data_IF_949593591892
#
_entry.id   IF_949593591892
#
_cell.length_a   1.000
_cell.length_b   1.000
_cell.length_c   1.000
_cell.angle_alpha   90.00
_cell.angle_beta   90.00
_cell.angle_gamma   90.00
#
_symmetry.space_group_name_H-M   'P 1'
#
loop_
_entity.id
_entity.type
_entity.pdbx_description
1 polymer ?
#
# COMPACT_ATOMS: atom_id res chain seq x y z
N UNK A 1 2.36 -7.25 -13.27
CA UNK A 1 2.40 -6.30 -12.25
C UNK A 1 2.25 -6.65 -10.94
N UNK A 2 2.84 -6.44 -10.12
CA UNK A 2 3.03 -6.60 -8.52
C UNK A 2 2.79 -5.88 -7.55
N UNK A 3 2.19 -5.90 -6.43
CA UNK A 3 1.79 -5.06 -5.61
C UNK A 3 2.58 -5.74 -4.06
N UNK A 4 3.24 -5.52 -3.29
CA UNK A 4 3.56 -6.07 -1.90
C UNK A 4 3.21 -5.09 -0.52
N UNK A 5 2.62 -6.03 -0.13
CA UNK A 5 2.27 -4.84 0.97
C UNK A 5 2.32 -5.31 2.67
N UNK A 6 2.84 -4.76 3.50
CA UNK A 6 3.25 -5.05 4.67
C UNK A 6 2.70 -3.97 5.57
N UNK A 7 2.31 -3.99 7.03
CA UNK A 7 1.72 -3.33 8.27
C UNK A 7 2.65 -3.13 9.19
N UNK A 8 2.81 -2.04 9.58
CA UNK A 8 3.61 -2.13 10.68
C UNK A 8 2.23 -2.07 11.67
N UNK A 9 3.04 -1.74 13.04
CA UNK A 9 2.62 -1.81 14.61
C UNK A 9 2.13 -0.80 14.87
N UNK A 10 2.32 0.48 14.15
CA UNK A 10 1.69 1.79 14.29
C UNK A 10 0.49 2.04 13.41
N UNK A 11 0.65 1.15 12.37
CA UNK A 11 -0.04 0.84 11.16
C UNK A 11 -0.37 2.02 9.74
N UNK A 12 1.18 2.42 9.77
CA UNK A 12 1.60 2.56 8.22
C UNK A 12 1.54 1.39 7.72
N UNK A 13 1.50 1.56 6.43
CA UNK A 13 1.05 0.47 5.33
C UNK A 13 2.13 0.88 4.34
N UNK A 14 3.26 0.18 4.73
CA UNK A 14 4.57 0.15 3.45
C UNK A 14 4.06 -0.93 1.98
N UNK A 15 4.26 -0.53 1.12
CA UNK A 15 3.91 -0.74 -0.66
C UNK A 15 5.03 -1.22 -1.33
N UNK A 16 5.26 -2.03 -1.99
CA UNK A 16 6.14 -2.29 -3.06
C UNK A 16 5.50 -2.60 -4.17
N UNK A 17 5.62 -1.50 -5.31
CA UNK A 17 4.92 -1.77 -6.64
C UNK A 17 6.15 -2.34 -7.55
N UNK A 18 6.26 -3.84 -8.31
CA UNK A 18 7.36 -3.99 -9.27
C UNK A 18 6.63 -3.66 -10.54
N UNK A 19 7.27 -3.24 -11.34
CA UNK A 19 6.69 -3.88 -12.66
C UNK A 19 7.43 -4.94 -13.54
N UNK A 20 6.95 -6.04 -13.26
CA UNK A 20 6.95 -7.69 -13.87
C UNK A 20 6.51 -7.11 -15.16
N UNK A 21 5.91 -6.43 -16.46
CA UNK A 21 5.47 -6.65 -17.44
C UNK A 21 6.92 -6.22 -18.50
N UNK A 22 6.41 -6.36 -19.68
CA UNK A 22 7.28 -6.41 -20.66
C UNK A 22 8.12 -5.35 -21.33
N UNK A 23 7.89 -4.01 -20.66
CA UNK A 23 7.52 -2.83 -20.91
C UNK A 23 7.70 -1.63 -20.04
N UNK A 24 8.33 -1.30 -20.76
CA UNK A 24 8.72 0.24 -18.86
C UNK A 24 7.22 1.10 -19.36
N UNK A 25 6.74 1.78 -18.08
CA UNK A 25 5.20 2.14 -17.33
C UNK A 25 6.12 3.84 -17.77
N UNK A 26 4.75 4.23 -18.24
CA UNK A 26 4.77 5.82 -17.81
C UNK A 26 3.61 6.50 -17.56
N UNK A 27 3.67 7.38 -16.27
CA UNK A 27 2.42 8.05 -15.77
C UNK A 27 0.96 6.86 -15.50
N UNK A 28 1.51 5.71 -14.83
CA UNK A 28 0.74 5.18 -13.82
C UNK A 28 0.48 5.88 -12.64
N UNK A 29 -0.73 5.23 -12.19
CA UNK A 29 -1.38 5.16 -11.08
C UNK A 29 -1.37 3.85 -10.49
N UNK A 30 -1.71 4.18 -8.80
CA UNK A 30 -1.96 2.40 -8.46
C UNK A 30 -3.38 2.87 -7.94
N UNK A 31 -4.58 1.94 -7.96
CA UNK A 31 -6.03 2.35 -7.48
C UNK A 31 -6.44 0.79 -6.48
N UNK A 32 -7.10 1.40 -5.73
CA UNK A 32 -7.65 0.36 -4.11
C UNK A 32 -8.64 0.88 -4.31
N UNK A 33 -9.19 -0.05 -3.37
CA UNK A 33 -10.03 0.07 -2.66
C UNK A 33 -9.76 -0.15 -0.95
N UNK A 34 -9.76 1.12 -0.64
CA UNK A 34 -9.39 1.27 0.90
C UNK A 34 -10.78 1.04 1.83
N UNK A 35 -10.37 0.42 2.88
CA UNK A 35 -10.71 0.74 4.22
C UNK A 35 -11.27 1.73 4.74
N UNK A 36 -10.73 2.67 4.73
CA UNK A 36 -11.00 4.69 5.63
C UNK A 36 -10.57 5.52 4.57
N UNK A 37 -10.62 5.98 4.73
CA UNK A 37 -9.83 7.25 4.16
C UNK A 37 -8.75 7.23 4.57
N UNK A 38 -7.70 7.12 3.54
CA UNK A 38 -6.13 7.45 3.47
C UNK A 38 -5.67 9.06 3.60
N UNK A 39 -4.08 8.76 4.32
CA UNK A 39 -3.60 9.65 4.30
C UNK A 39 -2.26 9.46 3.65
N UNK A 40 -1.67 10.09 2.79
CA UNK A 40 0.27 9.54 2.85
C UNK A 40 0.77 9.29 3.76
N UNK A 41 1.37 8.99 3.58
CA UNK A 41 3.52 8.74 4.54
C UNK A 41 4.46 9.30 3.84
N UNK A 42 4.72 8.60 2.45
CA UNK A 42 5.67 8.48 1.91
C UNK A 42 5.68 8.53 0.30
N UNK A 43 6.68 8.61 -0.65
CA UNK A 43 6.97 7.80 -1.78
C UNK A 43 5.62 8.07 -2.83
N UNK A 44 4.70 8.73 -2.60
CA UNK A 44 3.28 9.25 -3.32
C UNK A 44 2.39 10.30 -2.96
N UNK A 45 1.40 10.52 -4.27
CA UNK A 45 0.61 11.24 -3.61
C UNK A 45 -0.92 10.70 -3.90
N UNK A 46 -1.83 10.96 -2.67
CA UNK A 46 -3.15 10.45 -3.67
C UNK A 46 -4.06 12.00 -4.62
N UNK A 47 -4.48 11.26 -5.94
CA UNK A 47 -4.66 11.75 -7.17
C UNK A 47 -6.08 12.10 -6.79
N UNK A 48 -6.64 11.04 -6.12
CA UNK A 48 -8.46 11.04 -5.97
C UNK A 48 -8.79 10.27 -4.90
N UNK A 49 -9.18 10.68 -3.86
CA UNK A 49 -9.85 10.09 -3.05
C UNK A 49 -11.87 10.19 -2.73
N UNK A 50 -12.02 9.37 -2.69
CA UNK A 50 -14.07 9.31 -2.87
C UNK A 50 -14.40 8.13 -2.20
N UNK A 51 -15.81 7.84 -1.13
CA UNK A 51 -15.86 6.70 -1.11
C UNK A 51 -15.17 5.76 -0.65
N UNK A 52 -15.39 4.72 -1.14
CA UNK A 52 -14.26 3.46 -1.31
C UNK A 52 -13.44 3.23 -2.11
N UNK A 53 -13.11 4.55 -2.94
CA UNK A 53 -12.07 4.72 -3.81
C UNK A 53 -10.97 5.47 -3.69
N UNK A 54 -9.60 5.02 -4.13
CA UNK A 54 -8.12 5.93 -4.18
C UNK A 54 -7.62 5.60 -5.42
N UNK A 55 -6.58 6.85 -6.34
CA UNK A 55 -5.68 6.82 -6.87
C UNK A 55 -4.81 7.29 -6.13
N UNK A 56 -3.25 6.81 -6.45
CA UNK A 56 -2.07 7.24 -5.73
C UNK A 56 -1.04 7.04 -6.91
N UNK A 57 -0.17 8.34 -7.03
CA UNK A 57 0.31 8.28 -7.79
C UNK A 57 1.93 8.28 -7.50
N UNK A 58 3.39 7.92 -8.04
CA UNK A 58 4.44 8.49 -7.16
C UNK A 58 4.59 10.26 -7.19
N UNK A 59 5.22 10.32 -5.96
CA UNK A 59 5.73 12.01 -5.76
C UNK A 59 6.52 12.46 -6.91
N UNK A 60 7.65 11.57 -7.25
CA UNK A 60 8.32 11.48 -8.25
C UNK A 60 8.11 11.20 -9.93
N UNK A 61 7.82 11.62 -10.83
CA UNK A 61 6.85 11.38 -11.92
C UNK A 61 7.74 10.82 -12.83
N UNK A 62 8.67 9.52 -12.43
CA UNK A 62 9.73 8.97 -13.57
C UNK A 62 8.67 8.00 -13.92
N UNK A 63 9.29 7.02 -14.84
CA UNK A 63 9.00 6.24 -15.62
C UNK A 63 9.50 4.80 -14.83
N UNK A 64 8.68 3.94 -14.96
CA UNK A 64 9.44 2.71 -14.16
C UNK A 64 9.40 1.41 -15.22
N UNK A 65 10.56 1.41 -15.16
CA UNK A 65 11.74 0.54 -16.08
C UNK A 65 11.33 -0.97 -15.74
N UNK A 66 11.33 -2.45 -16.56
CA UNK A 66 11.34 -3.51 -15.98
C UNK A 66 11.94 -3.61 -14.91
N UNK A 67 11.46 -4.33 -14.02
CA UNK A 67 11.95 -5.03 -12.56
C UNK A 67 11.96 -4.03 -11.70
N UNK A 68 12.01 -2.30 -12.09
CA UNK A 68 11.84 -1.53 -11.08
C UNK A 68 10.83 -1.68 -10.28
N UNK A 69 11.17 -1.00 -9.08
CA UNK A 69 10.31 -0.96 -7.72
C UNK A 69 10.13 0.91 -7.65
N UNK A 70 8.60 0.95 -7.48
CA UNK A 70 8.10 2.02 -6.78
C UNK A 70 7.86 1.53 -5.14
N UNK A 71 8.09 2.31 -4.81
CA UNK A 71 7.86 1.95 -3.11
C UNK A 71 7.56 3.32 -2.21
N UNK A 72 6.35 3.23 -1.96
CA UNK A 72 5.47 3.83 -1.32
C UNK A 72 4.85 3.54 0.40
N UNK A 73 4.33 4.82 1.17
CA UNK A 73 3.65 4.32 2.56
C UNK A 73 2.96 5.01 2.47
N UNK A 74 1.14 5.03 3.35
CA UNK A 74 0.20 5.17 3.76
C UNK A 74 -0.73 4.79 4.77
N UNK A 75 -1.38 5.43 5.67
CA UNK A 75 -2.27 5.01 6.58
C UNK A 75 -3.54 5.23 6.48
N UNK A 76 -4.56 4.34 7.12
CA UNK A 76 -5.76 4.60 6.98
C UNK A 76 -5.93 5.57 7.96
N UNK A 77 -6.80 6.66 8.02
CA UNK A 77 -7.35 7.97 9.04
C UNK A 77 -8.14 6.87 9.87
N UNK A 78 -8.55 6.74 10.98
CA UNK A 78 -9.35 6.19 12.01
C UNK A 78 -9.84 6.87 13.35
N UNK A 79 -11.20 7.37 13.01
CA UNK A 79 -11.68 8.57 13.45
C UNK A 79 -12.64 7.51 14.71
N UNK A 80 -12.03 7.79 16.15
CA UNK A 80 -12.13 6.75 17.31
C UNK A 80 -12.76 5.43 17.07
N UNK A 81 -12.82 4.70 16.14
CA UNK A 81 -12.74 3.50 16.19
C UNK A 81 -11.41 2.40 14.92
N UNK A 82 -10.40 2.28 15.90
CA UNK A 82 -9.18 1.80 15.30
C UNK A 82 -10.15 -0.01 14.43
N UNK A 83 -9.92 -0.23 13.31
CA UNK A 83 -10.68 -1.06 12.94
C UNK A 83 -9.69 -2.42 13.37
N UNK A 84 -10.18 -3.45 13.90
CA UNK A 84 -9.90 -4.88 14.66
C UNK A 84 -8.80 -5.10 13.43
N UNK A 85 -8.73 -4.97 12.52
CA UNK A 85 -8.05 -5.82 10.86
C UNK A 85 -7.29 -4.74 10.25
N UNK A 86 -6.30 -4.09 11.00
CA UNK A 86 -5.43 -3.14 10.70
C UNK A 86 -4.49 -3.83 10.17
N UNK A 87 -3.93 -5.33 9.83
CA UNK A 87 -3.49 -6.08 8.97
C UNK A 87 -3.87 -6.34 7.86
N UNK A 88 -5.26 -5.46 7.33
CA UNK A 88 -5.75 -6.02 5.91
C UNK A 88 -4.86 -4.72 4.68
N UNK A 89 -3.65 -5.00 3.88
CA UNK A 89 -3.65 -4.26 2.99
C UNK A 89 -5.14 -3.78 1.82
N UNK A 90 -4.51 -2.97 1.28
CA UNK A 90 -5.39 -2.42 0.20
C UNK A 90 -6.01 -4.11 -0.90
N UNK A 91 -7.69 -4.07 -0.93
CA UNK A 91 -7.88 -5.15 -1.54
C UNK A 91 -7.97 -4.45 -3.21
N UNK A 92 -8.08 -5.25 -3.82
CA UNK A 92 -8.89 -5.20 -5.41
C UNK A 92 -7.71 -4.06 -6.19
N UNK A 93 -6.82 -4.13 -5.94
CA UNK A 93 -5.70 -3.05 -6.70
C UNK A 93 -5.31 -3.86 -7.78
N UNK A 94 -5.30 -2.63 -9.31
CA UNK A 94 -5.10 -2.22 -10.41
C UNK A 94 -3.98 -1.16 -10.43
N UNK A 95 -3.81 -1.30 -11.84
CA UNK A 95 -3.07 0.11 -12.09
C UNK A 95 -3.94 0.48 -13.09
N UNK A 96 -3.65 2.39 -13.10
CA UNK A 96 -4.43 2.88 -14.29
C UNK A 96 -3.34 3.77 -14.89
N UNK A 97 -2.99 3.83 -16.41
CA UNK A 97 -2.32 4.43 -17.12
C UNK A 97 -3.34 5.98 -17.61
N UNK A 98 -2.07 6.82 -18.16
CA UNK A 98 -3.14 8.21 -18.35
C UNK A 98 -3.84 8.08 -19.65
N UNK A 99 -3.60 7.00 -20.44
CA UNK A 99 -4.62 6.84 -21.72
C UNK A 99 -6.06 6.05 -21.14
N UNK A 100 -5.99 5.58 -19.85
CA UNK A 100 -7.54 5.07 -19.10
C UNK A 100 -7.36 3.63 -19.12
N UNK A 101 -6.48 2.88 -19.61
CA UNK A 101 -5.98 1.89 -20.00
C UNK A 101 -5.66 1.29 -18.42
N UNK A 102 -6.06 0.25 -17.78
CA UNK A 102 -6.18 -0.64 -16.74
C UNK A 102 -5.37 -1.87 -16.79
N UNK A 103 -4.47 -1.95 -15.64
CA UNK A 103 -3.28 -3.39 -15.87
C UNK A 103 -3.58 -4.15 -14.64
N UNK A 104 -4.02 -4.88 -14.70
CA UNK A 104 -4.25 -5.95 -13.40
C UNK A 104 -2.67 -6.31 -12.64
N UNK A 105 -2.83 -6.13 -11.33
CA UNK A 105 -2.23 -6.19 -10.33
C UNK A 105 -2.22 -7.43 -9.30
N UNK A 106 -1.30 -8.19 -8.84
CA UNK A 106 -1.54 -9.23 -8.42
C UNK A 106 -0.96 -8.81 -6.92
N UNK A 107 -2.00 -8.92 -5.99
CA UNK A 107 -1.33 -8.11 -4.68
C UNK A 107 -1.19 -8.97 -3.83
N UNK A 108 0.17 -9.32 -3.37
CA UNK A 108 0.48 -10.16 -2.00
C UNK A 108 0.91 -9.11 -0.63
N UNK A 109 0.43 -9.72 0.25
CA UNK A 109 0.54 -8.70 1.61
C UNK A 109 1.12 -9.45 2.78
N UNK A 110 2.03 -9.75 2.92
CA UNK A 110 2.85 -9.82 4.59
C UNK A 110 2.53 -9.91 5.51
N UNK A 111 2.07 -10.75 5.87
CA UNK A 111 1.34 -10.02 7.53
C UNK A 111 2.46 -9.95 8.30
N UNK A 112 3.12 -9.70 9.54
CA UNK A 112 3.88 -9.55 10.42
C UNK A 112 2.34 -10.01 11.36
N UNK A 113 2.78 -11.41 12.31
CA UNK A 113 1.91 -11.65 13.11
C UNK A 113 2.23 -10.72 14.33
N UNK A 114 2.04 -10.00 15.32
CA UNK A 114 2.34 -9.38 16.39
C UNK A 114 2.75 -10.51 17.08
N UNK A 115 4.69 -10.51 17.52
CA UNK A 115 4.75 -11.56 18.03
C UNK A 115 4.27 -10.76 19.49
N UNK A 116 3.80 -12.19 20.19
CA UNK A 116 3.07 -11.60 21.28
C UNK A 116 4.40 -11.68 22.41
N UNK A 117 4.19 -10.08 22.95
CA UNK A 117 5.44 -9.72 24.12
C UNK A 117 5.27 -10.52 25.08
N UNK A 118 5.83 -11.82 25.15
CA UNK A 118 6.17 -12.80 26.43
C UNK A 118 6.60 -12.17 27.90
N UNK A 119 5.44 -12.05 28.53
CA UNK A 119 5.60 -11.19 30.21
C UNK A 119 7.06 -11.52 30.31
N UNK A 120 7.60 -10.16 30.64
CA UNK A 120 9.05 -10.50 31.28
C UNK A 120 8.58 -11.30 32.87
N UNK A 121 9.63 -12.48 32.59
CA UNK A 121 9.82 -13.24 34.44
C UNK A 121 10.59 -12.09 34.71
N UNK A 122 9.71 -11.30 35.99
CA UNK A 122 10.17 -11.01 37.01
C UNK A 122 10.78 -11.64 37.60
N UNK A 123 12.40 -12.16 37.89
CA UNK A 123 13.03 -12.91 38.56
C UNK A 123 13.11 -11.98 40.34
N UNK A 124 12.05 -12.75 41.00
CA UNK A 124 11.96 -12.60 42.30
C UNK A 124 12.68 -13.94 42.84
N UNK A 125 13.94 -13.77 43.58
CA UNK A 125 14.73 -14.88 44.23
C UNK A 125 15.92 -14.18 44.58
#
# INVERSE_FOLDING_TARGET
MKLFTEVSSDGVISAKFVNGGSDEISGYRICFSPLSKCSVVSGCKIMRQFGGYVEMAPDNHGNLKIGEAWNFSFKYDFDRHAPANISWGPMGSYMKLNDGQTVDVISETHKIFPTVMSPEKKAHG
#
